data_IF_279246479079
#
_entry.id   IF_279246479079
#
_cell.length_a   1.000
_cell.length_b   1.000
_cell.length_c   1.000
_cell.angle_alpha   90.00
_cell.angle_beta   90.00
_cell.angle_gamma   90.00
#
_symmetry.space_group_name_H-M   'P 1'
#
loop_
_entity.id
_entity.type
_entity.pdbx_description
1 polymer ?
#
# COMPACT_ATOMS: atom_id res chain seq x y z
N UNK A 1 10.31 -0.87 -12.34
CA UNK A 1 11.16 0.01 -11.47
C UNK A 1 9.70 -0.28 -9.95
N UNK A 2 10.10 -0.99 -8.78
CA UNK A 2 9.10 -1.08 -7.77
C UNK A 2 9.20 0.40 -6.82
N UNK A 3 8.83 0.99 -8.01
CA UNK A 3 8.02 2.67 -7.06
C UNK A 3 7.11 2.51 -5.94
N UNK A 4 6.00 1.76 -6.90
CA UNK A 4 4.45 1.68 -5.87
C UNK A 4 4.92 1.16 -4.10
N UNK A 5 5.89 -0.29 -4.63
CA UNK A 5 6.84 -0.30 -2.90
C UNK A 5 6.71 0.89 -2.10
N UNK A 6 8.02 1.30 -2.48
CA UNK A 6 8.30 2.36 -1.47
C UNK A 6 7.18 3.93 -1.03
N UNK A 7 6.30 4.27 -2.15
CA UNK A 7 5.61 4.77 -1.98
C UNK A 7 4.21 3.87 -1.11
N UNK A 8 3.76 2.89 -1.12
CA UNK A 8 3.22 2.52 -0.20
C UNK A 8 3.96 2.23 1.29
N UNK A 9 5.01 1.58 1.41
CA UNK A 9 5.70 1.95 2.80
C UNK A 9 5.52 3.35 3.42
N UNK A 10 5.70 4.33 2.71
CA UNK A 10 5.92 5.86 3.02
C UNK A 10 4.70 6.08 3.42
N UNK A 11 3.68 5.73 2.87
CA UNK A 11 2.09 5.95 3.36
C UNK A 11 1.56 5.35 4.79
N UNK A 12 2.40 3.52 4.62
CA UNK A 12 1.83 3.12 5.94
C UNK A 12 2.95 3.92 7.16
N UNK A 13 3.72 3.96 6.76
CA UNK A 13 4.41 5.15 8.04
C UNK A 13 3.91 6.45 8.96
N UNK A 14 2.80 6.91 7.53
CA UNK A 14 2.19 7.80 7.95
C UNK A 14 0.96 8.03 8.47
N UNK A 15 0.03 7.14 7.57
CA UNK A 15 -1.52 6.64 8.11
C UNK A 15 -1.68 5.50 8.86
N UNK A 16 -0.06 4.49 8.73
CA UNK A 16 -0.66 2.95 9.51
C UNK A 16 -1.26 1.84 8.51
N UNK A 17 -1.35 0.33 8.91
CA UNK A 17 -0.88 -0.76 7.94
C UNK A 17 -2.30 -0.83 8.16
N UNK A 18 -3.10 -0.42 8.03
CA UNK A 18 -4.77 -0.67 8.00
C UNK A 18 -5.12 -0.47 6.85
N UNK A 19 -4.54 0.74 6.20
CA UNK A 19 -5.65 1.03 5.10
C UNK A 19 -5.45 0.88 3.82
N UNK A 20 -4.05 -0.10 3.56
CA UNK A 20 -3.78 -0.59 2.45
C UNK A 20 -3.68 -2.30 2.33
N UNK A 21 -4.20 -2.85 1.50
CA UNK A 21 -4.43 -4.11 1.40
C UNK A 21 -4.02 -4.08 -0.34
N UNK A 22 -3.11 -5.45 -0.14
CA UNK A 22 -2.13 -5.89 -1.15
C UNK A 22 -3.14 -7.45 -1.62
N UNK A 23 -3.71 -7.07 -2.79
CA UNK A 23 -4.64 -7.79 -3.53
C UNK A 23 -3.40 -8.82 -4.61
N UNK A 24 -3.41 -10.34 -4.51
CA UNK A 24 -2.63 -10.66 -5.20
C UNK A 24 -3.10 -10.94 -6.54
N UNK A 25 -2.61 -10.42 -7.32
CA UNK A 25 -2.55 -10.54 -8.96
C UNK A 25 -3.53 -9.36 -9.62
N UNK A 26 -4.04 -8.73 -8.59
CA UNK A 26 -4.70 -7.13 -9.10
C UNK A 26 -4.15 -5.98 -8.80
N UNK A 27 -3.47 -5.66 -7.72
CA UNK A 27 -2.68 -4.58 -7.44
C UNK A 27 -3.33 -3.99 -5.59
N UNK A 28 -2.85 -2.62 -5.20
CA UNK A 28 -3.24 -3.07 -3.99
C UNK A 28 -4.65 -1.81 -4.10
N UNK A 29 -5.38 -2.61 -2.96
CA UNK A 29 -6.78 -1.68 -2.49
C UNK A 29 -6.13 -0.79 -1.46
N UNK A 30 -7.03 0.27 -1.33
CA UNK A 30 -7.29 1.06 -0.37
C UNK A 30 -8.64 0.90 0.07
N UNK A 31 -8.58 0.82 2.01
CA UNK A 31 -10.08 0.30 2.36
C UNK A 31 -9.62 0.92 3.70
N UNK A 32 -10.63 2.00 3.88
CA UNK A 32 -10.87 2.79 5.08
C UNK A 32 -12.08 2.73 6.30
#
# INVERSE_FOLDING_TARGET
>A
DRTIDVHVRKIREKIGSHYIKTIKGVGYKFDI
#
